data_IF_234286212408
#
_entry.id   IF_234286212408
#
_cell.length_a   1.000
_cell.length_b   1.000
_cell.length_c   1.000
_cell.angle_alpha   90.00
_cell.angle_beta   90.00
_cell.angle_gamma   90.00
#
_symmetry.space_group_name_H-M   'P 1'
#
loop_
_entity.id
_entity.type
_entity.pdbx_description
1 polymer ?
#
# COMPACT_ATOMS: atom_id res chain seq x y z
N UNK A 1 10.33 -27.22 36.66
CA UNK A 1 10.22 -26.67 36.15
C UNK A 1 10.05 -26.38 34.84
N UNK A 2 8.73 -25.97 34.34
CA UNK A 2 7.93 -26.30 33.14
C UNK A 2 8.11 -24.83 32.19
N UNK A 3 9.06 -24.59 31.68
CA UNK A 3 8.81 -23.27 30.77
C UNK A 3 8.58 -24.35 29.22
N UNK A 4 7.15 -23.17 28.86
CA UNK A 4 6.96 -23.61 27.54
C UNK A 4 7.42 -22.17 27.57
N UNK A 5 8.53 -21.86 25.90
CA UNK A 5 8.27 -20.97 25.44
C UNK A 5 7.58 -21.29 23.94
N UNK A 6 6.50 -21.15 23.83
CA UNK A 6 6.23 -20.99 22.71
C UNK A 6 6.16 -20.34 21.70
N UNK A 7 7.86 -20.49 20.95
CA UNK A 7 8.15 -19.45 19.35
C UNK A 7 7.01 -19.37 18.23
N UNK A 8 6.30 -18.54 18.88
CA UNK A 8 5.52 -17.41 17.89
C UNK A 8 6.76 -16.98 16.61
N UNK A 9 7.27 -17.88 15.70
CA UNK A 9 7.97 -17.75 14.76
C UNK A 9 6.57 -16.86 13.81
N UNK A 10 6.43 -15.79 14.10
CA UNK A 10 5.52 -14.63 13.00
C UNK A 10 6.81 -14.26 12.13
N UNK A 11 7.40 -15.53 11.61
CA UNK A 11 8.25 -14.61 10.21
C UNK A 11 7.55 -13.34 9.30
N UNK A 12 8.60 -13.05 8.34
CA UNK A 12 7.75 -12.33 7.06
C UNK A 12 6.67 -13.01 5.99
N UNK A 13 6.06 -13.38 6.68
CA UNK A 13 4.78 -14.49 5.86
C UNK A 13 3.61 -13.37 5.55
N UNK A 14 3.40 -13.40 4.28
CA UNK A 14 2.50 -12.59 3.72
C UNK A 14 0.72 -12.48 4.67
N UNK A 15 0.58 -11.67 4.45
CA UNK A 15 -0.94 -11.14 5.54
C UNK A 15 -1.72 -11.63 4.24
N UNK A 16 -2.63 -12.58 4.53
CA UNK A 16 -3.71 -12.80 4.00
C UNK A 16 -5.08 -12.05 4.69
N UNK A 17 -5.09 -10.64 4.10
CA UNK A 17 -6.09 -9.72 4.37
C UNK A 17 -7.67 -10.65 4.69
N UNK A 18 -8.47 -10.57 5.50
CA UNK A 18 -9.49 -10.92 5.59
C UNK A 18 -10.39 -10.00 4.14
N UNK A 19 -11.56 -10.99 4.09
CA UNK A 19 -12.39 -10.18 2.66
C UNK A 19 -12.93 -8.57 3.09
N UNK A 20 -13.03 -7.43 2.11
CA UNK A 20 -13.10 -6.38 2.65
C UNK A 20 -11.95 -5.80 3.24
N UNK A 21 -10.84 -6.60 3.42
CA UNK A 21 -9.60 -5.83 3.02
C UNK A 21 -8.92 -5.50 2.31
N UNK A 22 -8.07 -4.23 2.32
CA UNK A 22 -6.85 -3.84 1.10
C UNK A 22 -5.58 -3.44 2.06
N UNK A 23 -4.80 -3.78 1.68
CA UNK A 23 -3.48 -3.61 2.12
C UNK A 23 -2.20 -3.23 0.90
N UNK A 24 -2.07 -1.52 0.68
CA UNK A 24 -0.78 -1.41 0.16
C UNK A 24 0.65 -1.31 0.49
N UNK A 25 1.53 -1.72 0.06
CA UNK A 25 2.61 -1.56 0.17
C UNK A 25 3.42 -0.69 -0.45
N UNK A 26 4.61 0.15 0.20
CA UNK A 26 5.28 0.75 -0.97
C UNK A 26 5.84 0.22 -2.20
N UNK A 27 6.49 -0.88 -1.34
CA UNK A 27 7.76 -1.85 -2.43
C UNK A 27 6.88 -3.35 -2.31
N UNK A 28 6.98 -4.13 -3.59
CA UNK A 28 7.25 -5.42 -4.06
C UNK A 28 7.76 -6.23 -2.80
N UNK A 29 7.51 -7.34 -2.97
CA UNK A 29 8.50 -8.32 -1.79
C UNK A 29 9.68 -8.25 -2.94
N UNK A 30 11.04 -7.94 -2.35
CA UNK A 30 12.64 -8.32 -2.28
C UNK A 30 13.05 -6.53 -2.96
N UNK A 31 11.83 -5.55 -3.31
CA UNK A 31 12.52 -4.42 -3.49
C UNK A 31 12.37 -3.21 -1.90
N UNK A 32 13.10 -2.56 -1.80
CA UNK A 32 13.55 -1.75 -1.00
C UNK A 32 12.37 -0.61 -1.62
N UNK A 33 11.39 0.06 -0.19
CA UNK A 33 10.78 1.12 -0.27
C UNK A 33 11.99 2.22 -0.03
N UNK A 34 11.68 3.28 -0.94
CA UNK A 34 12.75 4.48 -0.84
C UNK A 34 11.92 5.58 -0.08
N UNK A 35 13.23 6.42 1.09
CA UNK A 35 12.88 7.73 1.71
C UNK A 35 12.52 8.97 0.92
N UNK A 36 12.71 8.93 -0.67
CA UNK A 36 13.07 9.71 -1.44
C UNK A 36 14.05 11.32 -0.76
N UNK A 37 14.08 12.34 -1.58
CA UNK A 37 15.04 12.89 -0.74
C UNK A 37 14.23 14.36 -0.19
N UNK A 38 12.81 14.30 -0.37
CA UNK A 38 12.34 15.19 0.33
C UNK A 38 12.06 15.00 2.12
N UNK A 39 10.98 15.63 1.89
CA UNK A 39 9.98 15.36 4.02
C UNK A 39 9.39 14.11 3.68
N UNK A 40 8.64 13.86 2.18
CA UNK A 40 8.24 12.40 2.34
C UNK A 40 8.68 11.42 0.96
N UNK A 41 7.98 10.10 1.50
CA UNK A 41 8.46 9.06 0.80
C UNK A 41 8.00 9.43 -0.57
N UNK A 42 8.59 8.61 -2.01
CA UNK A 42 8.05 8.80 -2.97
C UNK A 42 6.35 8.14 -3.28
N UNK A 43 6.29 7.11 -2.35
CA UNK A 43 5.07 6.57 -1.64
C UNK A 43 4.08 7.10 -1.34
N UNK A 44 4.28 8.05 0.18
CA UNK A 44 3.60 9.27 0.70
C UNK A 44 3.46 10.03 -0.19
N UNK A 45 3.93 10.83 -0.91
CA UNK A 45 4.25 12.08 -1.82
C UNK A 45 2.96 11.74 -2.98
N UNK A 46 3.14 10.48 -3.57
CA UNK A 46 1.88 10.14 -4.75
C UNK A 46 1.01 9.86 -4.22
N UNK A 47 0.83 9.19 -2.64
CA UNK A 47 -0.16 8.53 -2.14
C UNK A 47 -1.05 10.39 -2.10
N UNK A 48 -0.57 10.97 -1.39
CA UNK A 48 -0.87 12.36 -1.14
C UNK A 48 -1.51 13.44 -2.48
N UNK A 49 -0.56 13.10 -3.62
CA UNK A 49 -1.18 13.81 -4.70
C UNK A 49 -2.80 13.06 -4.92
N UNK A 50 -2.79 11.94 -5.27
CA UNK A 50 -3.78 11.25 -5.68
C UNK A 50 -5.13 11.36 -4.75
N UNK A 51 -4.84 11.40 -3.47
CA UNK A 51 -5.51 11.47 -2.48
C UNK A 51 -6.70 12.28 -2.66
N UNK A 52 -6.12 13.27 -2.56
CA UNK A 52 -7.21 14.73 -3.51
C UNK A 52 -7.78 14.98 -4.35
N UNK A 53 -8.00 13.48 -5.28
CA UNK A 53 -8.90 13.66 -6.49
C UNK A 53 -9.77 13.54 -6.42
N UNK A 54 -11.49 14.01 -6.61
CA UNK A 54 -12.46 13.82 -6.36
C UNK A 54 -12.99 12.57 -6.79
N UNK A 55 -13.74 11.88 -6.25
CA UNK A 55 -14.35 11.08 -6.87
C UNK A 55 -13.65 9.89 -7.73
N UNK A 56 -12.28 9.63 -7.55
CA UNK A 56 -11.61 8.66 -8.03
C UNK A 56 -11.68 7.49 -6.91
N UNK A 57 -11.83 6.54 -7.94
CA UNK A 57 -12.11 4.98 -7.03
C UNK A 57 -10.66 4.57 -6.15
N UNK A 58 -10.74 3.59 -5.48
CA UNK A 58 -9.51 3.79 -4.28
C UNK A 58 -8.63 2.93 -5.07
N UNK A 59 -9.18 1.72 -5.51
CA UNK A 59 -8.12 0.30 -6.87
C UNK A 59 -7.48 1.45 -7.87
N UNK A 60 -8.38 2.54 -8.50
CA UNK A 60 -8.02 3.00 -9.53
C UNK A 60 -6.99 4.30 -8.98
N UNK A 61 -7.67 4.73 -8.12
CA UNK A 61 -6.15 5.56 -7.49
C UNK A 61 -4.50 4.97 -6.69
N UNK A 62 -4.53 3.49 -6.54
CA UNK A 62 -3.83 2.98 -6.20
C UNK A 62 -2.93 2.49 -7.28
N UNK A 63 -3.74 2.22 -8.80
CA UNK A 63 -2.98 2.12 -9.71
C UNK A 63 -1.95 3.44 -10.01
N UNK A 64 -2.97 4.70 -10.48
CA UNK A 64 -1.92 6.08 -10.36
C UNK A 64 -0.82 6.19 -9.37
N UNK A 65 -0.93 5.76 -7.67
CA UNK A 65 -0.04 6.04 -6.99
C UNK A 65 1.22 4.60 -7.56
N UNK A 66 0.53 3.83 -7.37
CA UNK A 66 2.26 2.54 -8.36
C UNK A 66 2.53 3.27 -9.69
N UNK A 67 1.93 3.99 -10.69
CA UNK A 67 2.41 4.94 -11.72
C UNK A 67 3.57 5.78 -11.38
N UNK A 68 2.82 6.63 -10.61
CA UNK A 68 3.48 7.45 -10.06
C UNK A 68 4.93 7.49 -9.29
N UNK A 69 4.79 6.36 -8.20
CA UNK A 69 6.15 5.97 -7.49
C UNK A 69 7.00 5.38 -8.39
N UNK A 70 6.87 4.25 -9.79
CA UNK A 70 7.98 3.81 -10.35
C UNK A 70 7.93 5.04 -11.74
N UNK A 71 7.51 5.83 -12.01
CA UNK A 71 8.29 7.35 -12.86
C UNK A 71 9.19 7.74 -11.77
N UNK A 72 8.73 8.25 -10.13
CA UNK A 72 9.60 8.96 -9.08
C UNK A 72 11.02 8.03 -9.17
N UNK A 73 10.68 6.93 -8.81
CA UNK A 73 12.04 6.14 -8.46
C UNK A 73 12.71 5.19 -9.44
N UNK A 74 12.47 5.72 -10.82
CA UNK A 74 13.42 5.54 -11.98
C UNK A 74 12.71 4.40 -12.00
N UNK A 75 11.86 3.13 -11.52
CA UNK A 75 11.36 2.26 -11.75
C UNK A 75 12.04 1.01 -10.65
N UNK A 76 12.78 1.90 -10.12
CA UNK A 76 13.57 0.77 -8.60
C UNK A 76 12.64 0.18 -7.73
N UNK A 77 11.63 1.12 -7.58
CA UNK A 77 10.40 0.59 -6.13
C UNK A 77 9.24 0.32 -6.95
N UNK A 78 8.60 -0.55 -6.93
CA UNK A 78 7.08 -0.74 -7.26
C UNK A 78 6.16 -1.38 -6.32
N UNK A 79 5.05 -0.33 -6.19
CA UNK A 79 4.01 -0.86 -5.08
C UNK A 79 3.18 -1.74 -5.18
N UNK A 80 2.77 -2.42 -4.45
CA UNK A 80 2.08 -3.50 -4.50
C UNK A 80 0.72 -3.80 -3.44
N UNK A 81 -0.56 -3.99 -3.92
CA UNK A 81 -1.43 -4.32 -3.04
C UNK A 81 -2.07 -6.02 -3.00
N UNK A 82 -2.16 -6.18 -1.95
CA UNK A 82 -2.66 -7.59 -0.97
C UNK A 82 -4.37 -7.45 -0.86
N UNK A 83 -4.85 -8.55 -0.69
CA UNK A 83 -6.76 -8.41 -0.48
C UNK A 83 -7.19 -7.84 -1.32
N UNK A 84 -8.58 -7.95 -1.25
CA UNK A 84 -9.98 -8.20 -2.11
C UNK A 84 -10.48 -7.38 -0.97
N UNK A 85 -11.27 -6.40 -1.67
CA UNK A 85 -12.96 -5.32 -1.25
C UNK A 85 -13.36 -6.25 -2.06
N UNK A 86 -14.76 -5.45 -1.52
CA UNK A 86 -16.02 -6.20 -2.64
C UNK A 86 -15.70 -5.42 -4.02
N UNK A 87 -15.83 -6.35 -5.00
CA UNK A 87 -16.44 -5.70 -6.40
C UNK A 87 -18.13 -5.57 -7.07
N UNK A 88 -18.76 -5.50 -5.66
CA UNK A 88 -20.09 -5.16 -6.34
C UNK A 88 -20.38 -3.48 -5.44
N UNK A 89 -18.89 -2.82 -5.14
CA UNK A 89 -19.46 -1.82 -4.03
C UNK A 89 -17.93 -0.68 -4.89
N UNK A 90 -17.88 0.25 -5.12
CA UNK A 90 -16.79 1.32 -5.16
C UNK A 90 -16.85 2.16 -4.25
N UNK A 91 -15.91 2.11 -3.95
CA UNK A 91 -14.82 2.91 -2.70
C UNK A 91 -14.12 4.18 -2.96
N UNK A 92 -14.21 5.33 -2.29
CA UNK A 92 -14.22 6.59 -2.66
C UNK A 92 -13.44 7.13 -1.38
N UNK A 93 -12.30 7.88 -1.73
CA UNK A 93 -11.94 9.14 -0.51
C UNK A 93 -12.98 9.94 -0.77
N UNK A 94 -13.90 10.64 0.52
CA UNK A 94 -14.59 11.89 0.24
C UNK A 94 -14.01 13.25 1.56
N UNK A 95 -13.85 14.41 0.51
CA UNK A 95 -13.04 15.36 1.11
C UNK A 95 -13.52 15.54 2.65
N UNK A 96 -12.71 15.62 3.64
CA UNK A 96 -13.53 16.39 4.97
C UNK A 96 -14.16 17.25 5.22
N UNK A 97 -15.97 17.72 5.20
CA UNK A 97 -16.72 18.38 5.38
C UNK A 97 -15.92 19.97 6.37
#
# INVERSE_FOLDING_TARGET
MTVASRSVSRGLVSVEPDAGTLVVYAAKDGETALDGQGFNSPFAEAFVKNLQTPGLEVRRMFDFVRDDVMEATQRRQKPFSYGSISGRQDFYFVAAK
#
